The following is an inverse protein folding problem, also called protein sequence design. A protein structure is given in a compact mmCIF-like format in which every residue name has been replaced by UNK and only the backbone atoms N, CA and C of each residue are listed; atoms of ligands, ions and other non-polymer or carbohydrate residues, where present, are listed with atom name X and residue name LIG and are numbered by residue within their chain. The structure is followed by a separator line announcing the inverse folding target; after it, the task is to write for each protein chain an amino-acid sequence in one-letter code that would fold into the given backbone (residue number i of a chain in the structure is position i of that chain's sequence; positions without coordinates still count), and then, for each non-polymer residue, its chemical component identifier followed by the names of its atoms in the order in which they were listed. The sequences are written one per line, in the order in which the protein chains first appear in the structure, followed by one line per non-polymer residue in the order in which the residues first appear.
data_IF_371162865067
#
_entry.id   IF_371162865067
#
_cell.length_a   1.000
_cell.length_b   1.000
_cell.length_c   1.000
_cell.angle_alpha   90.00
_cell.angle_beta   90.00
_cell.angle_gamma   90.00
#
_symmetry.space_group_name_H-M   'P 1'
#
loop_
_entity.id
_entity.type
_entity.pdbx_description
1 polymer ?
#
# COMPACT_ATOMS: atom_id res chain seq x y z
N UNK A 1 3.21 8.41 -5.23
CA UNK A 1 1.80 7.61 -4.79
C UNK A 1 2.63 6.46 -4.14
N UNK A 2 1.53 5.65 -3.11
CA UNK A 2 1.49 3.98 -2.38
C UNK A 2 1.06 3.15 -3.28
N UNK A 3 1.63 2.10 -2.93
CA UNK A 3 0.95 1.36 -3.79
C UNK A 3 0.09 -0.02 -2.25
N UNK A 4 -0.65 -0.40 -2.65
CA UNK A 4 -1.83 -1.31 -2.37
C UNK A 4 -2.00 -2.75 -2.55
N UNK A 5 -2.43 -2.82 -3.37
CA UNK A 5 -2.68 -3.68 -4.68
C UNK A 5 -1.81 -4.08 -5.33
N UNK A 6 -1.55 -3.11 -6.45
CA UNK A 6 -0.15 -3.21 -7.19
C UNK A 6 -1.21 -3.30 -9.20
N UNK A 7 -2.56 -3.53 -8.92
CA UNK A 7 -3.32 -3.24 -10.30
C UNK A 7 -3.00 -2.18 -10.92
N UNK A 8 -3.47 -1.18 -10.55
CA UNK A 8 -2.92 0.39 -11.19
C UNK A 8 -1.24 0.36 -11.25
N UNK A 9 -0.18 0.07 -10.47
CA UNK A 9 1.12 -0.02 -10.76
C UNK A 9 1.41 -0.80 -12.37
N UNK A 10 0.95 -1.98 -12.24
CA UNK A 10 1.09 -3.22 -12.93
C UNK A 10 0.18 -2.64 -14.48
N UNK A 11 -0.49 -1.82 -14.50
CA UNK A 11 -1.47 -1.36 -15.87
C UNK A 11 -0.47 -0.10 -16.11
N UNK A 12 0.14 0.92 -15.35
CA UNK A 12 1.02 1.92 -15.81
C UNK A 12 2.25 1.35 -16.35
N UNK A 13 2.95 0.59 -15.79
CA UNK A 13 4.45 -0.23 -16.11
C UNK A 13 3.80 -0.89 -18.05
N UNK A 14 2.56 -1.59 -18.02
CA UNK A 14 2.25 -1.95 -19.15
C UNK A 14 2.77 -1.44 -20.35
N UNK A 15 1.47 0.17 -20.11
CA UNK A 15 1.60 1.48 -21.00
C UNK A 15 2.76 1.66 -21.42
N UNK A 16 3.92 2.14 -20.15
CA UNK A 16 5.25 2.68 -20.77
C UNK A 16 5.81 1.35 -21.37
N UNK A 17 6.28 0.52 -21.13
CA UNK A 17 6.58 -0.64 -22.36
C UNK A 17 6.22 -0.51 -23.98
N UNK A 18 4.37 -0.73 -23.95
CA UNK A 18 3.98 -0.28 -24.89
C UNK A 18 4.30 1.09 -25.35
N UNK A 19 4.84 2.10 -24.83
CA UNK A 19 5.25 3.65 -25.60
C UNK A 19 6.84 3.23 -25.98
N UNK A 20 7.23 2.15 -25.20
CA UNK A 20 8.53 2.21 -25.98
C UNK A 20 9.52 2.20 -24.94
N UNK A 21 9.84 2.14 -23.38
CA UNK A 21 10.18 2.20 -22.25
C UNK A 21 10.97 0.79 -22.29
N UNK A 22 12.21 0.85 -22.16
CA UNK A 22 13.34 -0.17 -22.44
C UNK A 22 13.61 -0.70 -20.88
N UNK A 23 13.22 0.62 -19.92
CA UNK A 23 13.55 -0.07 -18.34
C UNK A 23 12.35 1.06 -17.70
N UNK A 24 12.24 0.21 -16.84
CA UNK A 24 11.11 1.09 -15.71
C UNK A 24 11.08 1.05 -14.53
N UNK A 25 11.96 2.67 -13.80
CA UNK A 25 12.41 1.72 -12.43
C UNK A 25 10.86 2.84 -11.75
N UNK A 26 10.51 1.87 -10.41
CA UNK A 26 9.73 2.97 -9.54
C UNK A 26 9.97 3.18 -7.91
N UNK A 27 10.11 4.30 -8.28
CA UNK A 27 10.19 4.61 -6.05
C UNK A 27 8.66 5.00 -5.95
N UNK A 28 8.64 4.11 -4.94
CA UNK A 28 6.89 4.41 -4.03
C UNK A 28 7.30 5.20 -2.74
N UNK A 29 6.24 6.53 -2.89
CA UNK A 29 6.82 8.11 -1.58
C UNK A 29 6.08 7.24 -0.59
N UNK A 30 5.43 6.26 -0.20
CA UNK A 30 5.10 5.53 1.05
C UNK A 30 5.82 3.90 1.33
N UNK A 31 6.21 3.88 2.66
CA UNK A 31 6.20 2.16 3.30
C UNK A 31 5.15 1.51 2.42
N UNK A 32 5.59 0.31 2.50
CA UNK A 32 4.75 -0.57 2.09
C UNK A 32 3.50 -1.30 2.99
N UNK A 33 2.25 -1.54 2.35
CA UNK A 33 0.95 -1.41 3.46
C UNK A 33 0.99 -2.83 3.73
N UNK A 34 1.58 -3.49 5.27
CA UNK A 34 1.43 -4.60 5.12
C UNK A 34 0.46 -4.77 6.28
N UNK A 35 -0.79 -4.19 6.59
CA UNK A 35 -1.63 -4.16 7.59
C UNK A 35 -2.94 -3.25 7.08
N UNK A 36 -4.40 -3.48 7.20
CA UNK A 36 -5.60 -2.60 6.67
C UNK A 36 -5.38 -1.07 7.39
N UNK A 37 -6.14 -0.55 7.22
CA UNK A 37 -6.91 0.71 7.72
C UNK A 37 -7.77 0.59 8.44
N UNK A 38 -7.90 0.89 9.69
CA UNK A 38 -9.17 0.78 10.21
C UNK A 38 -10.05 2.37 10.45
N UNK A 39 -9.31 3.04 10.37
CA UNK A 39 -9.34 4.47 11.08
C UNK A 39 -10.49 5.51 9.83
N UNK A 40 -9.98 5.16 8.26
CA UNK A 40 -10.60 6.35 7.58
C UNK A 40 -9.77 6.08 5.76
N UNK A 41 -8.39 5.41 6.03
CA UNK A 41 -8.05 5.64 4.36
C UNK A 41 -8.43 4.13 4.19
N UNK A 42 -8.85 3.91 3.10
CA UNK A 42 -9.50 2.31 2.15
C UNK A 42 -8.30 1.80 2.18
N UNK A 43 -7.64 1.09 3.01
CA UNK A 43 -6.80 -0.03 2.74
C UNK A 43 -7.30 -1.32 3.06
N UNK A 44 -7.21 -1.78 1.96
CA UNK A 44 -8.15 -3.21 1.98
C UNK A 44 -7.60 -4.34 3.04
N UNK A 45 -8.32 -5.59 2.94
CA UNK A 45 -7.58 -6.50 4.03
C UNK A 45 -6.68 -7.20 3.44
N UNK A 46 -6.08 -8.07 4.65
CA UNK A 46 -4.27 -8.44 4.54
C UNK A 46 -4.45 -9.39 2.53
N UNK A 47 -5.12 -9.71 2.75
CA UNK A 47 -5.14 -10.82 1.39
C UNK A 47 -4.78 -10.10 0.24
N UNK A 48 -5.56 -8.64 0.37
CA UNK A 48 -5.43 -8.39 -1.03
C UNK A 48 -3.99 -7.02 -1.21
N UNK A 49 -3.42 -7.10 0.27
CA UNK A 49 -2.19 -6.20 0.07
C UNK A 49 -1.28 -6.86 -0.83
N UNK A 50 -0.57 -6.48 -1.40
CA UNK A 50 0.53 -6.79 -2.54
C UNK A 50 1.70 -7.04 -1.36
N UNK A 51 2.28 -6.47 -0.66
CA UNK A 51 3.03 -6.46 0.48
C UNK A 51 3.19 -7.50 1.28
N UNK A 52 1.91 -8.03 1.59
CA UNK A 52 1.37 -9.45 2.52
C UNK A 52 1.65 -10.38 1.49
N UNK A 53 1.19 -10.03 0.06
CA UNK A 53 1.19 -12.06 -0.83
C UNK A 53 2.91 -12.05 -1.00
N UNK A 54 3.60 -11.39 -1.26
CA UNK A 54 5.04 -11.41 -1.24
C UNK A 54 6.14 -11.18 -0.03
N UNK A 55 6.84 -11.83 0.04
CA UNK A 55 8.25 -11.78 1.25
C UNK A 55 9.07 -10.67 1.25
N UNK A 56 9.28 -9.97 -0.48
CA UNK A 56 10.30 -9.21 -0.91
C UNK A 56 10.02 -8.28 -1.55
N UNK A 57 10.61 -7.67 -1.64
CA UNK A 57 10.32 -6.34 -2.54
C UNK A 57 10.83 -6.38 -3.95
N UNK A 58 11.95 -7.38 -4.43
CA UNK A 58 12.23 -8.16 -5.84
C UNK A 58 11.11 -8.78 -6.13
N UNK A 59 10.26 -9.75 -5.94
CA UNK A 59 9.11 -10.32 -5.82
C UNK A 59 8.18 -9.27 -6.04
N UNK A 60 7.78 -8.06 -5.44
CA UNK A 60 6.32 -7.38 -5.59
C UNK A 60 7.17 -6.93 -6.92
N UNK A 61 8.25 -6.25 -7.11
CA UNK A 61 9.12 -5.97 -8.62
C UNK A 61 8.87 -6.80 -9.49
N UNK A 62 8.78 -7.75 -9.52
CA UNK A 62 8.62 -8.98 -10.69
C UNK A 62 7.28 -8.89 -11.03
N UNK A 63 6.19 -9.22 -9.85
CA UNK A 63 4.99 -9.09 -10.23
C UNK A 63 4.01 -7.65 -10.59
N UNK A 64 4.78 -6.64 -10.75
CA UNK A 64 4.52 -5.09 -11.12
C UNK A 64 5.07 -5.19 -12.58
N UNK A 65 6.24 -6.15 -12.89
CA UNK A 65 6.69 -5.62 -13.88
C UNK A 65 7.65 -4.39 -14.04
N UNK A 66 8.52 -4.21 -13.37
CA UNK A 66 9.43 -3.02 -13.20
C UNK A 66 10.65 -3.34 -12.71
N UNK A 67 11.95 -2.94 -13.32
CA UNK A 67 13.30 -3.61 -13.29
C UNK A 67 13.61 -3.00 -11.57
N UNK A 68 12.84 -2.31 -11.54
CA UNK A 68 13.38 -2.13 -9.63
C UNK A 68 12.76 -1.44 -9.04
N UNK A 69 12.05 -1.92 -8.16
CA UNK A 69 11.38 -0.98 -7.10
C UNK A 69 12.23 -0.69 -5.51
N UNK A 70 11.37 0.47 -5.21
CA UNK A 70 12.21 1.11 -4.25
C UNK A 70 10.79 1.56 -3.20
N UNK A 71 10.85 1.34 -2.05
CA UNK A 71 9.95 2.35 -1.07
C UNK A 71 10.43 2.95 -0.06
N UNK A 72 9.54 3.98 0.41
CA UNK A 72 10.12 5.39 1.66
C UNK A 72 9.77 4.38 2.92
N UNK A 73 11.14 3.94 3.59
CA UNK A 73 10.86 3.73 5.01
C UNK A 73 10.31 4.55 6.21
N UNK A 74 9.07 3.69 7.14
CA UNK A 74 8.39 4.23 8.04
C UNK A 74 9.85 5.19 8.50
N UNK A 75 10.79 5.05 9.27
CA UNK A 75 11.81 6.20 9.77
C UNK A 75 11.49 7.52 8.91
N UNK A 76 12.05 7.54 7.53
CA UNK A 76 11.82 8.48 6.84
C UNK A 76 10.16 9.31 6.71
N UNK A 77 9.39 8.13 6.56
CA UNK A 77 7.84 8.83 6.34
C UNK A 77 8.00 9.92 7.97
N UNK A 78 8.21 8.50 9.14
CA UNK A 78 8.15 9.88 9.98
C UNK A 78 9.10 11.18 9.93
N UNK A 79 10.27 11.35 9.22
CA UNK A 79 11.08 12.30 9.15
C UNK A 79 10.26 13.77 8.57
N UNK A 80 9.37 13.22 7.16
CA UNK A 80 8.88 14.55 6.57
C UNK A 80 8.19 14.80 7.45
N UNK A 81 7.39 14.20 8.70
CA UNK A 81 6.60 15.14 9.26
C UNK A 81 7.08 15.11 10.77
N UNK A 82 8.81 15.67 10.83
CA UNK A 82 9.31 16.38 12.16
C UNK A 82 8.94 17.90 12.05
N UNK A 83 8.90 18.00 13.05
CA UNK A 83 8.46 19.44 13.61
C UNK A 83 6.75 19.54 13.89
N UNK A 84 6.25 18.36 13.26
CA UNK A 84 4.61 18.69 13.55
C UNK A 84 4.52 18.87 15.21
N UNK A 85 2.96 19.05 15.48
CA UNK A 85 2.64 19.32 16.83
C UNK A 85 2.23 18.07 17.59
N UNK A 86 1.85 17.14 16.46
CA UNK A 86 1.38 15.65 17.01
C UNK A 86 2.33 14.67 15.88
N UNK A 87 1.62 13.00 16.63
CA UNK A 87 2.24 12.11 16.13
C UNK A 87 1.63 11.86 14.95
N UNK A 88 1.80 11.16 14.04
CA UNK A 88 0.51 10.61 13.14
C UNK A 88 0.63 8.65 13.25
N UNK A 89 -0.25 8.49 12.94
CA UNK A 89 -0.46 6.78 12.50
C UNK A 89 0.40 6.43 11.62
N UNK A 90 0.72 5.26 12.23
CA UNK A 90 1.06 4.33 11.11
C UNK A 90 1.10 3.30 11.15
N UNK A 91 -0.29 2.60 11.51
CA UNK A 91 -0.63 1.10 11.54
C UNK A 91 -0.75 -0.03 10.73
N UNK A 92 -0.96 1.23 9.83
CA UNK A 92 -0.81 0.32 8.46
C UNK A 92 0.50 -0.47 7.73
N UNK A 93 1.53 0.67 8.19
CA UNK A 93 3.05 0.26 8.02
C UNK A 93 3.69 -0.86 8.80
N UNK A 94 2.95 -0.67 10.36
CA UNK A 94 3.63 -1.55 11.40
C UNK A 94 3.18 -2.37 11.84
N UNK A 95 1.70 -2.58 12.02
CA UNK A 95 0.62 -2.91 12.34
C UNK A 95 0.69 -2.31 14.28
N UNK A 96 1.27 -1.31 14.72
CA UNK A 96 0.95 -0.54 15.65
C UNK A 96 0.23 0.25 15.63
N UNK A 97 -1.25 0.23 16.49
CA UNK A 97 -2.11 1.00 16.07
C UNK A 97 -2.32 1.68 17.33
N UNK A 98 -3.22 3.22 17.19
CA UNK A 98 -3.02 4.30 18.39
C UNK A 98 -4.03 3.67 19.26
N UNK A 99 -5.00 2.79 18.73
CA UNK A 99 -6.52 2.42 19.55
C UNK A 99 -6.52 1.06 18.86
N UNK A 100 -6.75 0.02 19.65
CA UNK A 100 -7.39 -1.12 19.65
C UNK A 100 -7.73 -1.30 18.53
N UNK A 101 -7.62 -1.95 17.31
CA UNK A 101 -8.68 -2.11 15.96
C UNK A 101 -9.58 -3.32 16.62
N UNK A 102 -10.62 -3.14 15.42
CA UNK A 102 -12.23 -4.17 15.81
C UNK A 102 -12.00 -5.41 15.65
N UNK A 103 -12.20 -6.44 16.54
CA UNK A 103 -12.17 -7.23 16.00
C UNK A 103 -12.16 -8.37 15.44
N UNK A 104 -14.15 -8.12 14.52
CA UNK A 104 -14.44 -8.34 13.33
C UNK A 104 -14.45 -7.10 12.16
N UNK A 105 -13.41 -6.92 11.30
CA UNK A 105 -14.15 -6.16 10.26
C UNK A 105 -14.45 -6.51 9.18
N UNK A 106 -15.75 -6.29 8.60
CA UNK A 106 -15.96 -6.42 7.40
C UNK A 106 -15.91 -4.91 7.02
N UNK A 107 -15.45 -4.55 6.11
CA UNK A 107 -15.67 -3.60 5.46
C UNK A 107 -17.03 -2.78 4.28
N UNK A 108 -17.23 -4.25 3.94
CA UNK A 108 -18.74 -4.24 3.33
C UNK A 108 -20.18 -4.40 4.91
N UNK A 109 -19.83 -4.59 5.88
CA UNK A 109 -20.68 -4.74 6.88
C UNK A 109 -22.05 -4.11 6.07
N UNK A 110 -22.06 -3.10 5.82
CA UNK A 110 -23.13 -1.99 5.03
C UNK A 110 -23.43 -1.88 3.89
N UNK A 111 -22.94 -2.77 3.08
CA UNK A 111 -22.76 -2.89 1.25
C UNK A 111 -24.54 -4.17 1.78
N UNK A 112 -25.40 -3.62 2.02
CA UNK A 112 -26.51 -4.57 1.56
C UNK A 112 -26.59 -4.16 0.38
N UNK A 113 -26.73 -5.26 -0.78
CA UNK A 113 -27.73 -5.55 -2.05
C UNK A 113 -29.14 -5.30 -1.70
N UNK A 114 -29.43 -3.70 -2.31
CA UNK A 114 -30.39 -3.65 -2.35
C UNK A 114 -31.50 -4.54 -3.54
N UNK A 115 -32.52 -4.96 -2.82
CA UNK A 115 -33.65 -5.91 -3.13
C UNK A 115 -33.65 -5.25 -4.41
N UNK A 116 -34.24 -5.36 -5.54
CA UNK A 116 -35.24 -4.58 -6.25
C UNK A 116 -36.64 -5.39 -6.10
#
# INVERSE_FOLDING_TARGET
DSIVRGTTCARIVKLLREAGATEVHMRVSAPPFVKPCYFGTDVDSEENLIACKFDTVEKIAKEIGVDSLGYLSVAAAHKIAEGAACEFCDGCFTGRYPVDPPKEHAKDKFEEKIKR
#
